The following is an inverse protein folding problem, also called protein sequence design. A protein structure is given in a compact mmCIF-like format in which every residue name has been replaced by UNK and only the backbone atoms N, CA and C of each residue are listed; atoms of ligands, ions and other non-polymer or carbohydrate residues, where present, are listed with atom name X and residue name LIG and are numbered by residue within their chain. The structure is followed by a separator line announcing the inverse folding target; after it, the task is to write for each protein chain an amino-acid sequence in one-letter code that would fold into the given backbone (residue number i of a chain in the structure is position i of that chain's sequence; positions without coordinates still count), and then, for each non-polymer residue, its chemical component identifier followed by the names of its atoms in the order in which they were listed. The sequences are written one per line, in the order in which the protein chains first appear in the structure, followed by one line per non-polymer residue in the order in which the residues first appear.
data_IF_365468562019
#
_entry.id   IF_365468562019
#
_cell.length_a   1.000
_cell.length_b   1.000
_cell.length_c   1.000
_cell.angle_alpha   90.00
_cell.angle_beta   90.00
_cell.angle_gamma   90.00
#
_symmetry.space_group_name_H-M   'P 1'
#
loop_
_entity.id
_entity.type
_entity.pdbx_description
1 polymer ?
#
# COMPACT_ATOMS: atom_id res chain seq x y z
N UNK A 1 11.76 -12.36 25.77
CA UNK A 1 10.48 -11.47 26.39
C UNK A 1 8.94 -11.33 26.54
N UNK A 2 8.84 -12.45 25.36
CA UNK A 2 7.46 -12.72 25.46
C UNK A 2 6.67 -13.95 26.20
N UNK A 3 7.33 -15.00 26.35
CA UNK A 3 7.27 -16.27 26.98
C UNK A 3 7.03 -16.08 28.95
N UNK A 4 5.54 -16.44 28.66
CA UNK A 4 5.20 -16.49 30.27
C UNK A 4 4.32 -15.23 30.54
N UNK A 5 3.78 -14.45 29.31
CA UNK A 5 2.73 -13.16 29.13
C UNK A 5 1.51 -13.81 28.89
N UNK A 6 0.38 -13.35 29.42
CA UNK A 6 -1.23 -13.96 28.92
C UNK A 6 -1.03 -13.68 27.16
N UNK A 7 -1.90 -14.00 26.46
CA UNK A 7 -2.10 -13.62 25.17
C UNK A 7 -3.17 -12.96 25.10
N UNK A 8 -4.23 -12.61 26.30
CA UNK A 8 -5.27 -11.54 26.68
C UNK A 8 -4.95 -10.33 26.84
N UNK A 9 -3.89 -10.28 27.24
CA UNK A 9 -2.78 -8.83 27.42
C UNK A 9 -2.13 -8.41 26.37
N UNK A 10 -3.11 -8.35 25.03
CA UNK A 10 -2.58 -7.72 23.79
C UNK A 10 -1.97 -6.49 23.51
N UNK A 11 -2.52 -5.57 24.18
CA UNK A 11 -1.58 -4.08 24.27
C UNK A 11 -0.12 -4.35 24.41
N UNK A 12 -0.18 -5.07 25.91
CA UNK A 12 1.35 -5.12 26.63
C UNK A 12 2.38 -5.63 25.87
N UNK A 13 1.45 -6.90 25.29
CA UNK A 13 2.33 -7.97 23.86
C UNK A 13 2.76 -7.08 22.62
N UNK A 14 2.24 -6.46 22.39
CA UNK A 14 2.55 -5.06 21.17
C UNK A 14 3.32 -4.18 21.58
N UNK A 15 2.98 -3.72 22.98
CA UNK A 15 4.09 -2.58 23.14
C UNK A 15 5.58 -3.46 23.59
N UNK A 16 5.84 -4.42 23.87
CA UNK A 16 7.29 -5.70 24.52
C UNK A 16 7.72 -5.60 23.15
N UNK A 17 6.90 -6.22 21.73
CA UNK A 17 7.06 -6.45 20.48
C UNK A 17 8.00 -5.15 19.93
N UNK A 18 6.93 -3.84 20.05
CA UNK A 18 7.86 -2.44 19.23
C UNK A 18 8.93 -1.86 20.16
N UNK A 19 8.86 -2.37 21.51
CA UNK A 19 10.09 -1.69 22.45
C UNK A 19 11.49 -2.69 22.11
N UNK A 20 11.61 -4.23 21.20
CA UNK A 20 12.09 -5.41 21.68
C UNK A 20 13.70 -4.87 21.11
N UNK A 21 13.16 -4.24 19.46
CA UNK A 21 15.26 -3.09 19.02
C UNK A 21 14.84 -2.59 18.35
N UNK A 22 15.21 -1.62 17.75
CA UNK A 22 15.54 -0.23 17.29
C UNK A 22 15.13 -0.86 15.79
N UNK A 23 14.45 -0.61 14.65
CA UNK A 23 13.97 -0.78 13.10
C UNK A 23 13.39 -2.42 13.11
N UNK A 24 13.85 -3.35 12.42
CA UNK A 24 13.43 -4.47 12.36
C UNK A 24 12.11 -4.37 11.90
N UNK A 25 11.51 -3.64 11.24
CA UNK A 25 9.90 -3.90 11.58
C UNK A 25 9.22 -5.22 10.74
N UNK A 26 10.05 -5.80 10.08
CA UNK A 26 9.21 -7.37 9.18
C UNK A 26 9.35 -8.17 10.21
N UNK A 27 10.68 -8.32 10.99
CA UNK A 27 10.39 -9.34 11.92
C UNK A 27 9.78 -9.06 13.62
N UNK A 28 9.40 -7.53 13.50
CA UNK A 28 8.60 -7.21 14.56
C UNK A 28 7.16 -7.67 13.79
N UNK A 29 6.67 -7.72 12.73
CA UNK A 29 5.74 -7.41 12.22
C UNK A 29 4.73 -9.13 11.99
N UNK A 30 5.95 -9.92 11.81
CA UNK A 30 6.01 -11.21 11.78
C UNK A 30 5.77 -11.69 13.44
N UNK A 31 6.07 -11.44 14.21
CA UNK A 31 5.55 -11.88 15.73
C UNK A 31 4.46 -11.42 16.01
N UNK A 32 4.60 -9.98 15.74
CA UNK A 32 3.08 -9.64 15.86
C UNK A 32 1.74 -10.33 15.74
N UNK A 33 1.91 -10.72 14.24
CA UNK A 33 0.93 -11.05 13.62
C UNK A 33 0.49 -12.67 13.92
N UNK A 34 1.85 -13.14 14.39
CA UNK A 34 1.51 -14.75 15.08
C UNK A 34 0.81 -14.49 16.67
N UNK A 35 0.62 -13.27 17.43
CA UNK A 35 0.17 -12.95 18.51
C UNK A 35 -0.86 -12.12 18.21
N UNK A 36 -1.66 -12.00 17.02
CA UNK A 36 -2.84 -11.47 16.77
C UNK A 36 -3.58 -12.47 16.35
N UNK A 37 -3.09 -13.71 15.72
CA UNK A 37 -3.90 -14.71 15.57
C UNK A 37 -3.67 -15.65 16.35
N UNK A 38 -3.02 -15.50 17.54
CA UNK A 38 -3.42 -16.40 18.56
C UNK A 38 -4.34 -16.00 19.93
N UNK A 39 -4.60 -14.28 19.56
CA UNK A 39 -5.39 -13.61 19.86
C UNK A 39 -6.96 -13.69 19.29
N UNK A 40 -6.86 -14.09 18.05
CA UNK A 40 -8.14 -14.44 17.26
C UNK A 40 -8.76 -15.98 17.95
N UNK A 41 -7.38 -16.74 17.80
CA UNK A 41 -7.89 -18.33 18.41
C UNK A 41 -8.78 -18.22 19.90
N UNK A 42 -7.91 -17.23 20.74
CA UNK A 42 -8.22 -17.50 22.13
C UNK A 42 -9.99 -16.97 22.61
N UNK A 43 -10.40 -16.17 21.01
CA UNK A 43 -11.64 -15.61 21.93
C UNK A 43 -12.34 -16.39 20.94
N UNK A 44 -11.87 -17.38 19.88
CA UNK A 44 -12.32 -18.27 19.06
C UNK A 44 -13.90 -17.55 17.57
N UNK A 45 -12.70 -16.04 17.12
CA UNK A 45 -13.26 -14.89 16.60
C UNK A 45 -12.42 -14.82 15.25
N UNK A 46 -12.74 -14.42 14.20
CA UNK A 46 -11.85 -13.83 13.09
C UNK A 46 -11.43 -12.59 13.50
N UNK A 47 -9.82 -12.06 13.50
CA UNK A 47 -9.51 -10.86 13.67
C UNK A 47 -10.06 -9.72 13.38
N UNK A 48 -10.87 -9.43 12.11
CA UNK A 48 -11.44 -8.79 11.43
C UNK A 48 -12.51 -7.94 12.56
N UNK A 49 -13.39 -8.85 13.06
CA UNK A 49 -14.36 -9.23 13.89
C UNK A 49 -14.24 -8.42 15.24
N UNK A 50 -12.90 -8.87 15.82
CA UNK A 50 -12.05 -8.56 17.11
C UNK A 50 -11.83 -6.85 17.00
N UNK A 51 -11.53 -6.62 15.73
CA UNK A 51 -11.16 -5.21 15.59
C UNK A 51 -11.97 -4.30 15.19
N UNK A 52 -13.18 -4.69 15.29
CA UNK A 52 -14.38 -3.96 14.96
C UNK A 52 -15.88 -4.25 13.65
N UNK A 53 -15.10 -5.33 12.98
CA UNK A 53 -16.17 -5.49 12.11
C UNK A 53 -15.67 -5.06 10.73
N UNK A 54 -16.80 -5.50 9.98
CA UNK A 54 -16.90 -4.61 8.21
C UNK A 54 -17.15 -6.40 7.31
N UNK A 55 -17.44 -5.74 5.97
CA UNK A 55 -17.79 -6.46 5.10
C UNK A 55 -16.53 -7.28 4.40
N UNK A 56 -15.83 -8.61 4.71
CA UNK A 56 -15.23 -9.39 4.57
C UNK A 56 -14.98 -9.59 2.98
N UNK A 57 -15.02 -8.62 2.60
CA UNK A 57 -15.10 -8.75 0.88
C UNK A 57 -14.25 -7.44 0.22
N UNK A 58 -13.03 -7.54 0.00
CA UNK A 58 -12.40 -6.69 -0.58
C UNK A 58 -11.98 -7.00 -1.89
N UNK A 59 -11.57 -5.98 -3.04
CA UNK A 59 -10.82 -6.19 -4.06
C UNK A 59 -9.38 -6.19 -4.05
N UNK A 60 -8.92 -6.20 -4.67
CA UNK A 60 -7.15 -6.16 -5.22
C UNK A 60 -6.74 -5.52 -6.03
N UNK A 61 -6.01 -4.91 -6.50
CA UNK A 61 -5.26 -4.57 -7.87
C UNK A 61 -4.06 -6.00 -8.15
N UNK A 62 -3.44 -5.73 -9.56
CA UNK A 62 -3.05 -6.30 -9.75
C UNK A 62 -1.07 -5.73 -10.42
N UNK A 63 -0.18 -6.07 -9.98
CA UNK A 63 0.99 -5.09 -10.65
C UNK A 63 1.81 -5.44 -12.07
N UNK A 64 1.96 -5.11 -12.78
CA UNK A 64 2.15 -4.78 -14.15
C UNK A 64 3.80 -4.30 -13.89
N UNK A 65 4.86 -5.20 -14.05
CA UNK A 65 6.27 -4.91 -13.89
C UNK A 65 6.64 -3.95 -14.87
N UNK A 66 7.62 -3.38 -14.96
CA UNK A 66 8.24 -2.57 -16.09
C UNK A 66 9.17 -3.32 -17.24
N UNK A 67 8.50 -3.46 -17.84
CA UNK A 67 9.20 -4.05 -19.70
C UNK A 67 8.97 -3.35 -20.67
N UNK A 68 8.92 -3.82 -21.76
CA UNK A 68 8.77 -3.09 -23.08
C UNK A 68 7.14 -2.75 -23.63
N UNK A 69 6.93 -1.70 -23.98
CA UNK A 69 5.80 -1.14 -24.03
C UNK A 69 4.31 -1.95 -24.76
N UNK A 70 4.93 -2.82 -25.45
CA UNK A 70 3.59 -3.85 -26.57
C UNK A 70 3.47 -5.04 -24.93
N UNK A 71 4.73 -5.29 -24.71
CA UNK A 71 4.56 -6.48 -23.08
C UNK A 71 3.59 -6.01 -22.45
N UNK A 72 4.24 -4.72 -21.78
CA UNK A 72 3.44 -4.28 -20.56
C UNK A 72 1.65 -4.00 -20.97
N UNK A 73 1.66 -3.79 -22.00
CA UNK A 73 0.26 -3.38 -22.85
C UNK A 73 -0.24 -4.58 -22.64
N UNK A 74 -0.18 -5.98 -22.99
CA UNK A 74 -0.64 -7.19 -23.19
C UNK A 74 -0.27 -7.87 -21.72
N UNK A 75 0.15 -7.63 -21.00
CA UNK A 75 -0.01 -8.00 -19.75
C UNK A 75 -1.25 -7.63 -18.74
N UNK A 76 -1.04 -6.13 -19.34
CA UNK A 76 -2.43 -5.12 -18.80
C UNK A 76 -3.47 -5.77 -19.18
N UNK A 77 -3.89 -6.10 -20.51
CA UNK A 77 -5.13 -6.48 -21.34
C UNK A 77 -5.58 -8.23 -20.56
N UNK A 78 -4.49 -8.75 -20.28
CA UNK A 78 -4.53 -9.88 -19.51
C UNK A 78 -5.21 -10.36 -18.26
N UNK A 79 -4.65 -9.28 -18.00
CA UNK A 79 -5.51 -8.66 -16.39
C UNK A 79 -6.43 -8.59 -16.14
N UNK A 80 -7.26 -7.55 -17.34
CA UNK A 80 -8.02 -7.21 -17.52
C UNK A 80 -9.29 -8.18 -18.34
N UNK A 81 -9.20 -9.03 -18.39
CA UNK A 81 -9.84 -9.94 -18.86
C UNK A 81 -9.68 -11.32 -17.80
N UNK A 82 -8.52 -11.07 -16.75
CA UNK A 82 -9.03 -12.10 -15.42
C UNK A 82 -9.86 -11.22 -14.89
N UNK A 83 -10.61 -10.13 -15.12
CA UNK A 83 -11.60 -9.19 -14.14
C UNK A 83 -10.59 -8.43 -13.12
N UNK A 84 -9.53 -7.87 -13.05
CA UNK A 84 -8.65 -7.41 -12.55
C UNK A 84 -9.73 -5.14 -12.85
N UNK A 85 -10.01 -4.45 -11.82
CA UNK A 85 -9.95 -3.54 -12.10
C UNK A 85 -9.78 -2.67 -11.78
N UNK A 86 -8.41 -2.76 -11.64
CA UNK A 86 -7.41 -1.57 -11.12
C UNK A 86 -5.59 -2.60 -11.47
N UNK A 87 -5.57 -1.60 -11.93
CA UNK A 87 -3.57 -2.02 -12.51
C UNK A 87 -2.66 -1.09 -11.86
N UNK A 88 -1.82 -1.81 -11.27
CA UNK A 88 -0.59 -0.82 -10.70
C UNK A 88 0.65 -0.91 -11.92
N UNK A 89 0.78 -0.21 -12.46
CA UNK A 89 2.19 0.03 -13.78
C UNK A 89 3.42 0.87 -12.57
N UNK A 90 3.78 0.17 -13.27
CA UNK A 90 5.45 0.24 -12.50
C UNK A 90 5.89 1.43 -13.89
N UNK A 91 6.89 2.21 -12.94
CA UNK A 91 7.39 3.55 -14.03
C UNK A 91 8.91 3.80 -12.65
N UNK A 92 9.08 5.06 -13.24
CA UNK A 92 10.57 5.38 -12.36
C UNK A 92 11.31 5.31 -13.28
N UNK A 93 11.75 4.75 -14.76
CA UNK A 93 13.46 4.53 -14.98
C UNK A 93 13.08 5.62 -15.97
N UNK A 94 12.86 5.65 -17.01
CA UNK A 94 12.58 6.70 -17.84
C UNK A 94 11.50 7.33 -18.27
N UNK A 95 11.53 9.25 -17.92
CA UNK A 95 10.87 9.47 -17.21
C UNK A 95 9.82 9.30 -19.17
N UNK A 96 10.27 9.88 -20.27
CA UNK A 96 10.04 9.92 -21.93
C UNK A 96 9.22 8.59 -21.89
N UNK A 97 9.63 7.13 -21.56
CA UNK A 97 9.50 5.70 -22.25
C UNK A 97 8.58 5.64 -20.97
N UNK A 98 8.05 6.18 -19.93
CA UNK A 98 7.65 6.03 -18.76
C UNK A 98 6.15 6.52 -19.12
N UNK A 99 5.87 7.88 -19.93
CA UNK A 99 4.46 8.60 -20.37
C UNK A 99 4.26 7.65 -21.67
N UNK A 100 5.26 7.29 -22.16
CA UNK A 100 4.66 6.53 -23.07
C UNK A 100 4.00 5.02 -22.89
N UNK A 101 4.27 4.28 -22.08
CA UNK A 101 4.01 3.14 -21.78
C UNK A 101 2.20 3.57 -20.55
N UNK A 102 2.35 4.30 -20.32
CA UNK A 102 0.87 4.51 -19.25
C UNK A 102 0.24 4.91 -20.87
N UNK A 103 0.22 5.86 -21.42
CA UNK A 103 -0.49 6.24 -22.45
C UNK A 103 -0.62 5.14 -23.50
N UNK A 104 -0.02 4.28 -23.60
CA UNK A 104 -0.23 3.04 -24.69
C UNK A 104 -1.06 1.97 -23.87
N UNK A 105 -1.11 1.58 -22.03
CA UNK A 105 -1.93 1.23 -21.65
C UNK A 105 -3.37 1.61 -21.48
N UNK A 106 -3.06 2.84 -21.26
CA UNK A 106 -4.92 3.78 -21.04
C UNK A 106 -5.32 3.35 -22.27
N UNK A 107 -4.87 3.55 -22.82
CA UNK A 107 -5.59 3.53 -24.58
C UNK A 107 -6.31 1.89 -24.69
N UNK A 108 -5.29 1.30 -24.60
CA UNK A 108 -5.93 -0.34 -24.49
C UNK A 108 -6.97 -0.69 -23.44
N UNK A 109 -6.78 -0.12 -22.47
CA UNK A 109 -7.46 -0.88 -21.33
C UNK A 109 -8.99 0.34 -21.58
N UNK A 110 -9.14 0.84 -22.22
CA UNK A 110 -10.13 1.40 -22.83
C UNK A 110 -11.14 2.01 -21.34
N UNK A 111 -10.82 1.70 -20.27
CA UNK A 111 -11.94 2.56 -18.86
C UNK A 111 -12.21 1.37 -18.63
N UNK A 112 -11.94 0.29 -18.96
CA UNK A 112 -12.03 -1.34 -18.17
C UNK A 112 -11.58 -1.15 -16.82
N UNK A 113 -10.52 -0.59 -16.23
CA UNK A 113 -9.37 -0.64 -15.33
C UNK A 113 -9.22 0.85 -14.87
N UNK A 114 -8.87 0.78 -13.74
CA UNK A 114 -8.25 2.35 -12.78
C UNK A 114 -6.94 2.05 -12.89
N UNK A 115 -6.12 3.05 -13.44
CA UNK A 115 -4.55 2.62 -13.22
C UNK A 115 -4.34 3.71 -12.27
N UNK A 116 -3.13 3.17 -11.47
CA UNK A 116 -2.06 3.49 -10.51
C UNK A 116 -0.55 3.31 -11.26
N UNK A 117 -0.29 4.38 -10.70
CA UNK A 117 1.30 4.11 -11.08
C UNK A 117 2.18 4.22 -9.83
N UNK A 118 3.59 3.43 -9.62
CA UNK A 118 4.05 3.30 -8.84
C UNK A 118 5.68 3.71 -9.23
N UNK A 119 6.13 4.80 -8.60
CA UNK A 119 7.15 5.41 -9.36
C UNK A 119 8.64 5.06 -8.54
N UNK A 120 8.38 3.64 -7.46
CA UNK A 120 9.57 3.00 -6.40
C UNK A 120 10.55 4.49 -6.41
N UNK A 121 10.15 6.00 -5.71
CA UNK A 121 11.38 6.72 -5.69
C UNK A 121 12.28 7.06 -6.83
N UNK A 122 11.77 7.18 -8.20
CA UNK A 122 12.37 7.00 -9.42
C UNK A 122 12.62 8.18 -9.77
N UNK A 123 11.90 9.34 -9.57
CA UNK A 123 11.91 10.30 -10.06
C UNK A 123 12.21 11.51 -9.38
N UNK A 124 12.46 12.49 -10.28
CA UNK A 124 12.67 13.80 -9.28
C UNK A 124 11.16 14.84 -9.02
N UNK A 125 11.36 15.82 -8.22
CA UNK A 125 9.69 16.44 -7.94
C UNK A 125 9.50 17.04 -9.54
N UNK A 126 10.83 17.61 -9.93
CA UNK A 126 10.24 18.50 -11.53
C UNK A 126 9.47 17.24 -12.46
N UNK A 127 10.60 16.28 -12.40
CA UNK A 127 10.21 15.34 -13.53
C UNK A 127 8.31 14.55 -13.34
N UNK A 128 8.27 14.77 -11.96
CA UNK A 128 6.81 14.21 -11.27
C UNK A 128 6.09 14.97 -11.91
N UNK A 129 6.13 16.35 -12.09
CA UNK A 129 5.27 17.33 -12.25
C UNK A 129 5.07 17.50 -13.78
N UNK A 130 6.25 17.20 -14.02
CA UNK A 130 6.25 17.25 -16.17
C UNK A 130 5.65 15.73 -16.41
N UNK A 131 5.96 15.32 -16.22
CA UNK A 131 5.11 13.10 -16.25
C UNK A 131 3.74 13.46 -16.14
N UNK A 132 2.75 13.60 -15.03
CA UNK A 132 1.41 13.58 -14.32
C UNK A 132 1.07 14.87 -14.87
N UNK A 133 1.23 16.23 -15.12
CA UNK A 133 0.71 16.97 -16.43
C UNK A 133 0.86 16.81 -17.76
N UNK A 134 1.46 16.71 -18.04
CA UNK A 134 1.46 15.53 -19.82
C UNK A 134 0.96 14.30 -19.94
N UNK A 135 0.36 13.87 -18.79
CA UNK A 135 -0.67 12.13 -18.89
C UNK A 135 -2.26 13.03 -18.61
N UNK A 136 -2.24 14.35 -17.52
CA UNK A 136 -3.56 15.03 -17.67
C UNK A 136 -3.66 15.71 -18.79
N UNK A 137 -2.85 16.39 -19.33
CA UNK A 137 -3.10 16.63 -20.57
C UNK A 137 -3.76 16.27 -21.49
N UNK A 138 -2.88 15.41 -21.97
CA UNK A 138 -3.40 13.86 -22.77
C UNK A 138 -4.63 13.41 -22.11
N UNK A 139 -5.30 13.62 -21.05
CA UNK A 139 -6.45 13.12 -20.74
C UNK A 139 -6.29 11.68 -20.11
N UNK A 140 -5.32 11.73 -19.84
CA UNK A 140 -5.44 10.09 -19.00
C UNK A 140 -5.52 10.57 -17.83
N UNK A 141 -6.81 9.32 -16.59
CA UNK A 141 -7.18 9.50 -16.13
C UNK A 141 -6.14 8.33 -14.77
N UNK A 142 -5.66 8.78 -13.71
CA UNK A 142 -4.85 8.07 -13.09
C UNK A 142 -5.79 8.06 -11.41
N UNK A 143 -5.63 6.75 -10.76
CA UNK A 143 -6.60 6.70 -9.78
C UNK A 143 -5.10 7.54 -8.58
N UNK A 144 -3.59 7.63 -8.98
CA UNK A 144 -3.01 7.83 -8.07
C UNK A 144 -1.75 7.86 -8.41
N UNK A 145 -0.51 8.30 -7.81
CA UNK A 145 0.92 7.92 -7.99
C UNK A 145 1.68 7.54 -6.77
N UNK A 146 2.35 6.79 -6.64
CA UNK A 146 2.84 6.32 -5.63
C UNK A 146 4.24 6.83 -5.70
N UNK A 147 5.05 7.24 -4.17
CA UNK A 147 6.10 7.24 -4.34
C UNK A 147 7.35 7.87 -5.23
N UNK A 148 6.83 9.04 -6.06
CA UNK A 148 7.24 9.58 -7.33
C UNK A 148 9.07 9.84 -6.92
N UNK A 149 9.18 10.39 -5.86
CA UNK A 149 10.61 10.67 -4.86
C UNK A 149 11.06 9.94 -3.93
N UNK A 150 12.42 10.35 -3.99
CA UNK A 150 12.83 9.80 -2.43
C UNK A 150 12.22 9.83 -0.95
N UNK A 151 12.06 8.61 -0.20
CA UNK A 151 11.53 8.32 0.91
C UNK A 151 11.73 10.16 1.80
N UNK A 152 12.76 10.33 1.90
CA UNK A 152 13.14 11.32 2.69
C UNK A 152 13.01 12.57 1.68
N UNK A 153 12.66 12.93 1.15
CA UNK A 153 12.24 14.27 -0.07
C UNK A 153 10.56 15.18 0.57
N UNK A 154 10.23 14.86 1.59
CA UNK A 154 8.82 15.34 1.83
C UNK A 154 8.36 16.35 1.09
N UNK A 155 9.64 17.83 0.76
CA UNK A 155 9.36 18.60 0.23
C UNK A 155 9.29 18.50 -1.32
N UNK A 156 9.76 17.81 -1.86
CA UNK A 156 9.60 17.34 -3.52
C UNK A 156 8.10 16.30 -3.23
N UNK A 157 7.77 15.63 -2.37
CA UNK A 157 6.58 15.30 -2.18
C UNK A 157 5.67 16.32 -2.56
N UNK A 158 5.61 16.87 -1.13
CA UNK A 158 4.39 18.61 -1.34
C UNK A 158 4.48 19.26 -2.81
N UNK A 159 5.85 19.80 -3.09
CA UNK A 159 5.86 20.18 -4.06
C UNK A 159 4.73 18.97 -5.34
N UNK A 160 4.94 18.29 -5.79
CA UNK A 160 4.34 17.47 -6.46
C UNK A 160 2.67 17.21 -6.10
N UNK A 161 2.32 17.05 -5.01
CA UNK A 161 0.85 17.22 -4.01
C UNK A 161 0.36 18.92 -5.07
N UNK A 162 0.71 19.67 -4.92
CA UNK A 162 0.10 20.99 -4.95
C UNK A 162 0.29 21.37 -6.33
N UNK A 163 0.83 20.69 -7.13
CA UNK A 163 0.85 20.97 -8.69
C UNK A 163 0.14 20.27 -9.86
N UNK A 164 -0.19 19.30 -9.32
CA UNK A 164 -0.92 17.91 -10.37
C UNK A 164 -2.37 17.62 -9.83
N UNK A 165 -3.51 17.15 -10.68
CA UNK A 165 -4.57 16.61 -10.05
C UNK A 165 -4.40 15.29 -9.72
N UNK A 166 -4.07 14.62 -9.79
CA UNK A 166 -3.55 13.28 -10.16
C UNK A 166 -3.04 12.97 -8.29
N UNK A 167 -3.85 12.30 -7.31
CA UNK A 167 -3.73 11.97 -6.14
C UNK A 167 -2.36 11.14 -5.90
N UNK A 168 -1.72 11.94 -4.97
CA UNK A 168 -0.33 11.59 -4.54
C UNK A 168 -0.02 10.72 -3.40
N UNK A 169 0.50 9.14 -3.46
CA UNK A 169 0.62 8.50 -2.16
C UNK A 169 2.17 8.39 -1.81
N UNK A 170 1.79 8.37 -0.51
CA UNK A 170 3.23 7.75 -0.01
C UNK A 170 3.73 6.72 0.28
N UNK A 171 4.59 6.10 0.01
CA UNK A 171 4.56 4.58 0.57
C UNK A 171 5.83 4.71 1.30
N UNK A 172 7.24 4.92 0.23
CA UNK A 172 8.92 4.46 1.68
C UNK A 172 9.05 5.98 2.46
N UNK A 173 7.79 6.77 2.25
CA UNK A 173 8.10 7.87 2.97
C UNK A 173 7.26 7.76 4.75
N UNK A 174 6.63 6.53 4.80
CA UNK A 174 5.42 6.17 6.06
C UNK A 174 6.30 4.83 6.58
N UNK A 175 6.75 4.71 7.43
CA UNK A 175 7.31 3.72 8.48
C UNK A 175 6.38 3.44 9.91
N UNK A 176 6.00 4.49 10.16
CA UNK A 176 5.09 4.68 11.58
C UNK A 176 4.12 6.04 11.44
N UNK A 177 3.67 5.75 12.76
CA UNK A 177 2.61 6.86 13.11
C UNK A 177 3.07 8.11 12.91
N UNK A 178 4.83 8.28 13.50
CA UNK A 178 4.87 10.16 13.53
C UNK A 178 5.65 10.12 11.83
N UNK A 179 5.72 9.79 11.05
CA UNK A 179 5.98 10.40 9.88
C UNK A 179 4.74 10.43 9.06
N UNK A 180 3.62 9.41 9.35
CA UNK A 180 1.94 9.61 8.85
C UNK A 180 1.59 11.77 9.16
N UNK A 181 1.93 11.86 10.61
CA UNK A 181 1.66 12.96 11.27
C UNK A 181 2.18 14.25 10.50
N UNK A 182 3.73 13.93 10.49
CA UNK A 182 4.71 14.79 9.87
C UNK A 182 4.02 15.43 8.10
N UNK A 183 3.75 13.54 7.23
CA UNK A 183 2.96 14.12 5.86
C UNK A 183 2.04 14.68 6.21
N UNK A 184 1.02 14.89 7.22
CA UNK A 184 -0.29 15.49 6.86
C UNK A 184 -0.28 16.63 7.20
N UNK A 185 0.52 16.76 8.36
CA UNK A 185 1.18 18.61 8.62
C UNK A 185 1.60 19.37 7.52
N UNK A 186 2.21 18.37 6.74
CA UNK A 186 2.89 18.84 5.63
C UNK A 186 2.29 19.35 4.24
N UNK A 187 1.15 18.39 4.38
CA UNK A 187 0.28 18.48 3.35
C UNK A 187 1.31 17.55 2.12
N UNK A 188 2.02 16.94 2.16
CA UNK A 188 2.83 16.01 1.36
C UNK A 188 2.27 14.84 0.45
N UNK A 189 1.30 14.46 1.15
CA UNK A 189 0.44 13.76 0.37
C UNK A 189 -0.95 13.38 0.37
N UNK A 190 -1.69 13.24 -0.67
CA UNK A 190 -2.83 12.11 -0.40
C UNK A 190 -3.64 11.56 0.01
N UNK A 191 -2.40 10.21 0.03
CA UNK A 191 -2.93 9.05 -0.04
C UNK A 191 -1.94 8.30 0.92
N UNK A 192 -2.14 7.79 2.44
CA UNK A 192 -0.91 7.18 2.96
C UNK A 192 -0.60 4.89 2.56
N UNK A 193 0.55 4.53 2.01
CA UNK A 193 0.28 3.19 2.07
C UNK A 193 0.27 2.77 3.36
N UNK A 194 -0.06 1.95 4.04
CA UNK A 194 0.31 1.25 5.08
C UNK A 194 0.64 -0.57 4.31
N UNK A 195 1.57 -0.56 4.96
CA UNK A 195 2.34 -1.85 5.34
C UNK A 195 2.55 -2.70 6.13
N UNK A 196 2.09 -3.95 6.35
CA UNK A 196 2.70 -4.57 7.76
C UNK A 196 3.98 -4.50 8.04
N UNK A 197 4.72 -5.46 7.36
CA UNK A 197 6.27 -5.07 7.21
C UNK A 197 7.04 -3.70 7.45
N UNK A 198 6.34 -2.53 6.64
CA UNK A 198 6.92 -1.34 7.16
C UNK A 198 6.40 -0.70 8.85
N UNK A 199 5.58 -0.73 8.82
CA UNK A 199 5.11 -0.55 10.33
C UNK A 199 5.00 -1.33 11.46
N UNK A 200 5.54 -2.59 11.32
CA UNK A 200 6.20 -3.55 12.35
C UNK A 200 4.69 -3.91 12.96
N UNK A 201 4.15 -4.41 12.04
CA UNK A 201 2.77 -4.91 12.76
C UNK A 201 1.56 -4.37 12.63
N UNK A 202 0.73 -5.13 13.23
CA UNK A 202 -1.07 -4.58 13.01
C UNK A 202 -1.18 -2.95 13.77
N UNK A 203 -0.84 -3.52 15.25
CA UNK A 203 -0.60 -2.05 16.34
C UNK A 203 -0.55 -0.90 15.29
N UNK A 204 0.58 -0.33 15.18
CA UNK A 204 1.23 0.53 14.59
C UNK A 204 0.35 0.75 13.15
N UNK A 205 -0.24 -0.33 12.14
CA UNK A 205 -0.59 -0.34 11.21
C UNK A 205 -2.12 0.47 11.31
N UNK A 206 -2.92 -0.44 12.48
CA UNK A 206 -3.99 0.55 13.33
C UNK A 206 -4.06 1.99 13.11
N UNK A 207 -3.14 2.41 13.90
CA UNK A 207 -2.39 3.54 14.50
C UNK A 207 -2.50 4.38 13.42
N UNK A 208 -1.87 4.21 12.38
CA UNK A 208 -2.00 4.85 11.08
C UNK A 208 -3.40 5.09 10.38
N UNK A 209 -3.79 4.15 10.49
CA UNK A 209 -5.51 4.22 9.65
C UNK A 209 -6.03 5.09 10.15
N UNK A 210 -6.20 5.37 12.05
CA UNK A 210 -6.91 5.81 12.71
C UNK A 210 -6.68 7.32 12.91
N UNK A 211 -5.05 7.84 12.58
CA UNK A 211 -4.67 9.22 12.57
C UNK A 211 -5.37 9.80 11.16
N UNK A 212 -4.81 8.86 10.27
CA UNK A 212 -5.48 9.67 8.95
C UNK A 212 -7.20 9.36 8.55
N UNK A 213 -7.75 8.80 9.15
CA UNK A 213 -9.02 8.82 9.10
C UNK A 213 -9.68 10.03 10.19
N UNK A 214 -8.84 10.62 10.95
CA UNK A 214 -9.18 11.86 12.10
C UNK A 214 -9.27 12.87 11.10
N UNK A 215 -7.82 12.91 10.47
CA UNK A 215 -7.47 13.88 9.64
C UNK A 215 -8.10 13.95 7.83
N UNK A 216 -9.18 12.98 7.76
CA UNK A 216 -9.42 12.70 6.23
C UNK A 216 -8.87 12.43 5.34
N UNK A 217 -7.52 11.43 5.29
CA UNK A 217 -6.79 11.41 4.45
C UNK A 217 -7.13 9.76 4.34
N UNK A 218 -7.06 9.44 2.95
CA UNK A 218 -7.10 7.92 2.64
C UNK A 218 -5.92 6.82 2.67
N UNK A 219 -6.19 5.95 3.01
CA UNK A 219 -5.00 4.63 3.36
C UNK A 219 -5.53 4.10 2.31
N UNK A 220 -4.17 3.39 1.63
CA UNK A 220 -3.91 1.99 1.06
C UNK A 220 -3.46 1.00 2.05
N UNK A 221 -3.68 -0.07 2.12
CA UNK A 221 -3.37 -1.03 2.22
C UNK A 221 -2.41 -1.52 1.62
N UNK A 222 -1.17 -2.25 1.41
CA UNK A 222 -0.49 -3.02 0.53
C UNK A 222 0.66 -3.75 1.11
N UNK A 223 1.09 -4.28 0.01
CA UNK A 223 2.40 -5.70 0.88
C UNK A 223 3.54 -5.49 -0.03
N UNK A 224 4.52 -6.07 0.67
CA UNK A 224 5.56 -6.22 0.14
C UNK A 224 5.18 -7.80 -1.16
N UNK A 225 6.93 -8.79 -1.87
CA UNK A 225 6.52 -9.86 -1.67
C UNK A 225 6.37 -10.59 -0.70
N UNK A 226 5.02 -10.86 -0.15
CA UNK A 226 4.75 -11.01 1.18
C UNK A 226 3.69 -12.61 0.90
N UNK A 227 3.64 -13.44 1.68
CA UNK A 227 3.02 -14.88 1.79
C UNK A 227 1.87 -14.87 2.20
N UNK A 228 0.55 -15.61 1.96
CA UNK A 228 -0.66 -16.17 2.42
C UNK A 228 -0.53 -15.07 3.91
N UNK A 229 0.32 -15.85 4.65
CA UNK A 229 0.02 -15.52 6.23
C UNK A 229 0.15 -13.84 6.64
N UNK A 230 1.16 -13.03 5.85
CA UNK A 230 0.96 -11.73 6.08
C UNK A 230 -0.05 -10.81 5.25
N UNK A 231 0.12 -11.56 4.12
CA UNK A 231 -1.40 -10.90 3.43
C UNK A 231 -2.70 -11.15 3.70
N UNK A 232 -2.58 -12.33 4.56
CA UNK A 232 -4.26 -12.68 5.61
C UNK A 232 -4.08 -11.47 6.92
N UNK A 233 -3.51 -11.44 7.24
CA UNK A 233 -3.35 -10.06 8.18
C UNK A 233 -3.68 -9.04 7.77
N UNK A 234 -3.45 -8.79 6.63
CA UNK A 234 -3.64 -6.95 6.38
C UNK A 234 -4.90 -7.13 5.51
N UNK A 235 -5.74 -8.33 5.07
CA UNK A 235 -6.88 -8.27 4.80
C UNK A 235 -7.85 -8.42 6.24
N UNK A 236 -7.23 -8.82 7.05
CA UNK A 236 -8.16 -8.61 8.18
C UNK A 236 -8.35 -7.13 8.99
N UNK A 237 -7.13 -6.60 8.49
CA UNK A 237 -7.35 -5.17 8.74
C UNK A 237 -8.09 -4.25 7.97
N UNK A 238 -7.67 -4.64 6.70
CA UNK A 238 -8.87 -4.03 5.42
C UNK A 238 -9.80 -3.72 6.11
N UNK A 239 -10.31 -4.94 6.04
CA UNK A 239 -11.97 -5.25 6.65
C UNK A 239 -12.40 -4.44 7.49
N UNK A 240 -11.63 -4.78 8.52
CA UNK A 240 -11.92 -3.89 10.18
C UNK A 240 -11.66 -2.46 9.55
N UNK A 241 -11.18 -1.93 9.12
CA UNK A 241 -10.36 -0.59 9.05
C UNK A 241 -10.81 0.09 7.36
N UNK A 242 -12.07 -0.14 6.93
CA UNK A 242 -12.35 0.00 5.57
C UNK A 242 -13.13 1.48 5.58
N UNK A 243 -13.21 2.68 6.52
CA UNK A 243 -13.67 3.49 6.32
C UNK A 243 -12.53 4.65 6.34
N UNK A 244 -11.06 4.39 6.63
CA UNK A 244 -9.52 4.88 6.49
C UNK A 244 -8.88 3.87 5.39
N UNK A 245 -9.29 3.08 4.73
CA UNK A 245 -8.35 1.85 4.28
C UNK A 245 -9.30 1.62 2.92
N UNK A 246 -9.55 2.49 2.20
CA UNK A 246 -10.23 2.54 0.98
C UNK A 246 -9.42 1.72 -0.54
N UNK A 247 -7.92 1.35 -0.57
CA UNK A 247 -7.67 1.13 -1.45
C UNK A 247 -6.50 -0.29 -1.26
N UNK A 248 -6.84 -1.12 -1.88
CA UNK A 248 -5.92 -2.67 -1.61
C UNK A 248 -5.04 -2.91 -2.99
N UNK A 249 -3.90 -3.00 -1.89
CA UNK A 249 -3.05 -3.86 -3.53
C UNK A 249 -1.92 -4.71 -2.31
N UNK A 250 -3.18 -5.72 -2.54
CA UNK A 250 -2.29 -7.33 -1.90
C UNK A 250 -1.89 -8.33 -2.57
N UNK A 251 -1.62 -8.15 -3.87
CA UNK A 251 -0.87 -9.18 -4.90
C UNK A 251 0.21 -10.15 -4.66
N UNK A 252 1.17 -9.50 -3.68
CA UNK A 252 1.86 -10.46 -3.68
C UNK A 252 1.87 -11.95 -3.12
N UNK A 253 0.95 -12.91 -2.76
CA UNK A 253 0.97 -14.27 -3.08
C UNK A 253 1.12 -14.80 -4.40
N UNK A 254 -0.03 -13.88 -5.38
CA UNK A 254 -0.06 -14.20 -6.71
C UNK A 254 0.92 -14.29 -7.49
N UNK A 255 2.06 -13.38 -6.54
CA UNK A 255 3.20 -13.26 -7.66
C UNK A 255 4.79 -13.90 -7.23
N UNK A 256 4.23 -14.52 -6.14
CA UNK A 256 5.67 -15.75 -5.81
C UNK A 256 5.00 -17.22 -6.54
N UNK A 257 5.86 -17.65 -6.86
CA UNK A 257 6.27 -18.86 -7.50
C UNK A 257 6.20 -20.18 -6.36
N UNK A 258 5.79 -19.96 -5.12
CA UNK A 258 5.78 -20.61 -4.39
C UNK A 258 5.33 -20.12 -2.83
N UNK A 259 3.72 -20.40 -2.57
CA UNK A 259 3.91 -20.10 -1.04
C UNK A 259 3.93 -21.33 -0.08
N UNK A 260 4.43 -20.99 0.92
CA UNK A 260 4.79 -21.80 2.11
C UNK A 260 3.29 -22.86 2.58
N UNK A 261 2.42 -21.95 2.45
CA UNK A 261 0.72 -22.52 3.66
C UNK A 261 -0.31 -22.77 2.37
N UNK A 262 -1.16 -23.52 2.30
CA UNK A 262 -2.62 -23.70 1.66
C UNK A 262 -3.70 -22.82 2.29
N UNK A 263 -3.86 -21.56 1.69
CA UNK A 263 -4.34 -20.70 1.92
C UNK A 263 -5.11 -19.78 0.62
#
# INVERSE_FOLDING_TARGET
RLVGHEIADLNHLTHLIQGAMEKNSSAKAAVEIAIYDLWGQLYNAPLYRLLGGGDPVITTDITISVDYIDKMVADSMAAVERGFESLKIKVGKDIGVDIERVKAIYAAVEGRALLRLDANQGWTAKQAVYALQTLEDAGVRLELVEQPVKAHDLDGMKYITERVHTPVMADESVFGPMEVIELIRMRAADIVNIKLMKTGGLSNAIRIADIAAIYGVDCMIGCMLEGSISVAAAVHLAVAKSHAITKIDLDGPSLCAFNPVDG
#
